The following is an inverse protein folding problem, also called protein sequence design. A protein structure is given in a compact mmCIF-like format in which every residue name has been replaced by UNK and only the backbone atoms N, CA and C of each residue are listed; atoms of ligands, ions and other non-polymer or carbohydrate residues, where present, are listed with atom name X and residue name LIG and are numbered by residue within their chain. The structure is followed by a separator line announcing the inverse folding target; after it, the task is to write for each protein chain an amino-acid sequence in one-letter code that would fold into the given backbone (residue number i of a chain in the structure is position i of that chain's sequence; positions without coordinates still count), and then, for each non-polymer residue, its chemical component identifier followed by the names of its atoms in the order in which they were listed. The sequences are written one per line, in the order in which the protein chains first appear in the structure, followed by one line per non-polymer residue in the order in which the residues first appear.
data_IF_340793832667
#
_entry.id   IF_340793832667
#
_cell.length_a   1.000
_cell.length_b   1.000
_cell.length_c   1.000
_cell.angle_alpha   90.00
_cell.angle_beta   90.00
_cell.angle_gamma   90.00
#
_symmetry.space_group_name_H-M   'P 1'
#
loop_
_entity.id
_entity.type
_entity.pdbx_description
1 polymer ?
#
# COMPACT_ATOMS: atom_id res chain seq x y z
N UNK A 1 -2.69 -21.21 15.56
CA UNK A 1 -1.61 -20.73 14.82
C UNK A 1 -1.71 -19.76 14.91
N UNK A 2 -0.80 -18.66 15.70
CA UNK A 2 -0.71 -16.66 15.57
C UNK A 2 0.06 -17.30 14.35
N UNK A 3 -0.38 -16.12 13.56
CA UNK A 3 0.03 -15.76 12.27
C UNK A 3 0.61 -14.57 12.59
N UNK A 4 2.45 -14.69 12.40
CA UNK A 4 2.96 -13.56 12.54
C UNK A 4 3.21 -12.66 11.57
N UNK A 5 2.08 -11.57 11.32
CA UNK A 5 2.53 -10.83 10.45
C UNK A 5 3.46 -9.88 10.45
N UNK A 6 4.35 -9.99 9.41
CA UNK A 6 5.99 -9.28 9.12
C UNK A 6 5.62 -7.94 9.49
N UNK A 7 6.32 -7.40 10.64
CA UNK A 7 5.93 -5.77 10.89
C UNK A 7 6.74 -5.19 9.55
N UNK A 8 5.89 -4.04 8.87
CA UNK A 8 6.14 -3.10 8.01
C UNK A 8 7.89 -2.68 8.02
N UNK A 9 8.37 -2.81 7.69
CA UNK A 9 10.00 -2.09 7.68
C UNK A 9 9.35 -0.13 7.82
N UNK A 10 9.95 0.14 9.09
CA UNK A 10 10.09 1.13 9.55
C UNK A 10 10.61 2.55 8.63
N UNK A 11 9.84 3.18 7.76
CA UNK A 11 10.08 4.06 6.33
C UNK A 11 9.99 5.68 6.97
N UNK A 12 9.32 5.65 8.52
CA UNK A 12 9.55 7.08 8.91
C UNK A 12 10.79 7.09 9.62
N UNK A 13 11.00 8.55 10.06
CA UNK A 13 12.08 8.76 10.53
C UNK A 13 11.71 9.74 11.99
N UNK A 14 12.42 9.31 12.81
CA UNK A 14 11.96 10.08 13.90
C UNK A 14 12.27 11.64 14.11
N UNK A 15 11.15 12.56 14.70
CA UNK A 15 11.45 13.57 14.29
C UNK A 15 11.05 14.68 15.70
N UNK A 16 11.48 15.58 16.47
CA UNK A 16 10.98 16.63 17.75
C UNK A 16 10.70 17.66 16.76
N UNK A 17 8.89 17.95 16.77
CA UNK A 17 8.54 19.29 16.18
C UNK A 17 9.54 20.56 16.80
N UNK A 18 9.82 20.52 17.77
CA UNK A 18 10.37 21.79 18.31
C UNK A 18 12.00 21.61 18.06
N UNK A 19 12.46 21.09 18.14
CA UNK A 19 14.19 20.53 17.66
C UNK A 19 14.12 20.81 15.76
N UNK A 20 13.29 20.59 15.30
CA UNK A 20 13.15 20.47 13.51
C UNK A 20 12.18 21.02 13.42
N UNK A 21 11.66 22.02 13.59
CA UNK A 21 10.30 23.17 13.21
C UNK A 21 10.13 23.20 12.02
N UNK A 22 11.45 23.10 10.85
CA UNK A 22 11.38 23.43 9.36
C UNK A 22 11.16 22.26 8.80
N UNK A 23 10.88 20.86 9.66
CA UNK A 23 10.83 19.29 8.98
C UNK A 23 9.59 19.64 8.27
N UNK A 24 8.79 18.96 7.24
CA UNK A 24 8.15 19.11 6.48
C UNK A 24 7.75 17.71 6.06
N UNK A 25 6.26 17.45 6.81
CA UNK A 25 5.48 16.09 6.17
C UNK A 25 5.22 15.90 5.67
N UNK A 26 4.75 16.61 4.67
CA UNK A 26 4.53 16.90 3.14
C UNK A 26 5.05 16.18 1.83
N UNK A 27 6.50 16.20 2.86
CA UNK A 27 7.97 16.18 1.64
C UNK A 27 8.48 15.05 2.20
N UNK A 28 8.39 14.20 3.41
CA UNK A 28 9.27 13.40 4.12
C UNK A 28 8.32 12.42 4.74
N UNK A 29 8.18 11.39 5.22
CA UNK A 29 7.85 10.26 6.76
C UNK A 29 8.54 10.51 7.95
N UNK A 30 7.41 11.23 8.41
CA UNK A 30 7.90 11.56 9.82
C UNK A 30 7.05 10.81 10.80
N UNK A 31 7.93 10.57 12.06
CA UNK A 31 7.26 10.14 13.41
C UNK A 31 7.23 11.22 14.87
N UNK A 32 6.54 11.53 14.67
CA UNK A 32 6.35 12.35 15.83
C UNK A 32 6.74 12.23 17.39
N UNK A 33 8.04 12.54 17.59
CA UNK A 33 9.07 11.82 18.53
C UNK A 33 9.40 12.92 19.52
N UNK A 34 8.78 13.55 20.69
CA UNK A 34 9.13 14.61 21.94
C UNK A 34 10.41 13.97 22.24
N UNK A 35 11.52 14.95 21.90
CA UNK A 35 13.15 14.47 22.92
C UNK A 35 12.67 14.88 24.45
N UNK A 36 13.52 14.43 25.02
CA UNK A 36 13.12 14.42 26.70
C UNK A 36 13.42 15.88 27.07
N UNK A 37 13.62 17.10 26.28
CA UNK A 37 13.66 18.15 26.63
C UNK A 37 12.63 18.90 25.96
N UNK A 38 12.00 18.68 25.45
CA UNK A 38 10.62 18.88 24.96
C UNK A 38 9.17 17.81 24.89
N UNK A 39 9.27 17.00 25.79
CA UNK A 39 8.21 16.13 26.89
C UNK A 39 6.95 16.90 26.50
N UNK A 40 5.92 16.81 25.99
CA UNK A 40 4.90 17.51 26.97
C UNK A 40 4.51 16.78 27.66
N UNK A 41 3.96 17.90 28.44
CA UNK A 41 3.44 17.78 30.28
C UNK A 41 2.38 16.58 30.14
N UNK A 42 2.43 15.82 30.81
CA UNK A 42 1.05 14.97 31.07
C UNK A 42 0.36 15.19 31.89
N UNK A 43 -0.94 14.67 31.64
CA UNK A 43 -1.47 14.85 32.88
C UNK A 43 -2.13 16.37 33.23
N UNK A 44 -2.01 17.38 32.01
CA UNK A 44 -2.43 18.78 31.69
C UNK A 44 -3.81 18.75 32.50
N UNK A 45 -4.09 20.02 32.50
CA UNK A 45 -6.09 20.39 32.63
C UNK A 45 -6.38 19.80 31.48
N UNK A 46 -6.02 20.58 30.25
CA UNK A 46 -6.74 20.00 29.00
C UNK A 46 -6.49 18.04 28.94
N UNK A 47 -5.99 17.22 29.20
CA UNK A 47 -5.72 16.08 29.19
C UNK A 47 -6.54 15.67 29.75
N UNK A 48 -7.61 16.10 30.35
CA UNK A 48 -9.18 15.73 31.65
C UNK A 48 -9.84 15.99 31.02
N UNK A 49 -10.24 17.34 29.88
CA UNK A 49 -11.07 17.29 29.06
C UNK A 49 -11.47 16.01 27.56
N UNK A 50 -10.25 15.67 26.93
CA UNK A 50 -10.15 14.43 26.51
C UNK A 50 -10.88 13.93 26.84
N UNK A 51 -12.19 13.50 27.12
CA UNK A 51 -12.76 11.66 27.32
C UNK A 51 -12.52 10.95 26.04
N UNK A 52 -11.77 9.81 26.59
CA UNK A 52 -11.85 8.43 24.94
C UNK A 52 -12.96 8.64 25.36
N UNK A 53 -14.02 8.96 24.44
CA UNK A 53 -15.75 8.70 23.86
C UNK A 53 -14.52 7.18 23.06
N UNK A 54 -15.31 6.30 23.80
CA UNK A 54 -15.17 4.41 23.46
C UNK A 54 -14.90 4.40 21.33
N UNK A 55 -13.91 4.65 21.14
CA UNK A 55 -14.18 4.22 19.59
C UNK A 55 -14.45 2.75 19.64
N UNK A 56 -15.27 1.98 19.45
CA UNK A 56 -15.56 0.91 19.80
C UNK A 56 -14.34 0.22 18.80
N UNK A 57 -13.66 -0.57 19.49
CA UNK A 57 -12.64 -1.41 19.13
C UNK A 57 -13.26 -2.31 18.54
N UNK A 58 -13.37 -2.40 17.34
CA UNK A 58 -14.85 -2.60 16.09
C UNK A 58 -14.70 -2.84 14.66
N UNK A 59 -13.84 -3.04 13.91
CA UNK A 59 -13.52 -3.34 12.92
C UNK A 59 -15.22 -3.44 11.81
N UNK A 60 -15.03 -1.55 11.48
CA UNK A 60 -15.46 -1.35 10.73
C UNK A 60 -14.39 -1.55 9.51
N UNK A 61 -14.22 -2.52 9.16
CA UNK A 61 -13.51 -3.13 7.75
C UNK A 61 -14.19 -2.04 6.72
N UNK A 62 -13.23 -0.79 6.24
CA UNK A 62 -14.39 -0.17 4.95
C UNK A 62 -14.56 -1.38 3.97
N UNK A 63 -15.96 -1.65 3.92
CA UNK A 63 -16.80 -3.43 3.32
C UNK A 63 -15.72 -3.18 1.96
N UNK A 64 -14.99 -2.46 1.47
CA UNK A 64 -14.21 -2.44 0.28
C UNK A 64 -15.18 -1.75 -0.83
N UNK A 65 -16.99 -1.63 -0.30
CA UNK A 65 -18.03 -1.41 -1.81
C UNK A 65 -17.84 0.09 -2.35
N UNK A 66 -17.59 0.72 -1.35
CA UNK A 66 -16.63 2.37 -1.58
C UNK A 66 -16.07 2.10 -2.96
N UNK A 67 -14.78 1.71 -2.26
CA UNK A 67 -13.47 1.28 -3.02
C UNK A 67 -13.65 0.38 -4.34
N UNK A 68 -14.75 -0.42 -4.25
CA UNK A 68 -14.97 -0.81 -5.17
C UNK A 68 -15.61 -0.38 -6.56
N UNK A 69 -16.89 0.85 -6.12
CA UNK A 69 -17.81 1.26 -6.99
C UNK A 69 -16.33 2.92 -7.34
N UNK A 70 -15.52 3.47 -6.90
CA UNK A 70 -14.60 4.11 -7.30
C UNK A 70 -13.72 3.45 -8.32
N UNK A 71 -12.66 2.10 -7.94
CA UNK A 71 -11.82 1.25 -8.95
C UNK A 71 -13.49 0.96 -10.41
N UNK A 72 -14.76 0.84 -10.58
CA UNK A 72 -15.60 1.13 -11.53
C UNK A 72 -15.28 1.78 -12.19
N UNK A 73 -15.42 3.03 -11.37
CA UNK A 73 -15.81 4.89 -12.41
C UNK A 73 -14.00 4.70 -12.98
N UNK A 74 -12.73 4.87 -12.44
CA UNK A 74 -11.75 5.35 -12.54
C UNK A 74 -11.17 4.04 -13.52
N UNK A 75 -11.50 3.11 -13.43
CA UNK A 75 -10.96 2.14 -14.50
C UNK A 75 -12.09 1.47 -15.52
N UNK A 76 -13.39 2.44 -15.77
CA UNK A 76 -14.36 1.98 -16.50
C UNK A 76 -13.51 2.25 -17.97
N UNK A 77 -13.30 1.40 -18.61
CA UNK A 77 -12.53 1.52 -20.21
C UNK A 77 -12.82 2.25 -20.68
N UNK A 78 -12.28 3.25 -20.93
CA UNK A 78 -12.57 4.85 -21.96
C UNK A 78 -12.01 3.09 -23.16
N UNK A 79 -13.22 3.24 -24.12
CA UNK A 79 -13.29 2.47 -25.60
C UNK A 79 -12.30 3.23 -26.50
N UNK A 80 -10.97 3.25 -25.76
CA UNK A 80 -9.50 3.45 -26.62
C UNK A 80 -9.00 2.57 -27.30
N UNK A 81 -9.22 1.77 -28.51
CA UNK A 81 -8.01 1.17 -28.98
C UNK A 81 -7.47 0.20 -28.73
N UNK A 82 -8.56 -1.04 -28.10
CA UNK A 82 -7.88 -2.29 -29.09
C UNK A 82 -7.94 -2.97 -30.41
N UNK A 83 -8.19 -1.81 -30.82
CA UNK A 83 -7.85 -2.19 -32.83
C UNK A 83 -6.06 -2.34 -32.95
N UNK A 84 -5.15 -2.12 -32.20
CA UNK A 84 -3.84 -2.00 -32.72
C UNK A 84 -3.14 -3.14 -32.15
N UNK A 85 -3.61 -4.12 -31.77
CA UNK A 85 -3.02 -5.57 -31.71
C UNK A 85 -3.65 -7.17 -31.87
N UNK A 86 -4.35 -6.80 -33.37
CA UNK A 86 -4.16 -7.49 -33.86
C UNK A 86 -2.38 -7.76 -34.84
N UNK A 87 -1.39 -8.52 -33.78
CA UNK A 87 -0.76 -9.21 -34.18
C UNK A 87 -1.00 -10.50 -35.06
N UNK A 88 -0.56 -10.91 -35.99
CA UNK A 88 -1.15 -12.48 -36.85
C UNK A 88 0.00 -13.60 -35.79
N UNK A 89 -0.64 -14.32 -35.75
CA UNK A 89 0.13 -15.17 -34.71
C UNK A 89 0.89 -16.10 -36.00
N UNK A 90 2.69 -16.07 -35.36
CA UNK A 90 3.46 -16.59 -35.98
C UNK A 90 2.92 -18.15 -35.85
N UNK A 91 2.94 -19.16 -36.98
CA UNK A 91 2.69 -20.42 -37.12
C UNK A 91 3.87 -21.05 -36.77
N UNK A 92 3.56 -21.80 -35.48
CA UNK A 92 4.42 -23.14 -34.96
C UNK A 92 4.64 -23.68 -36.23
N UNK A 93 5.82 -23.62 -36.36
CA UNK A 93 6.64 -24.92 -36.99
C UNK A 93 6.51 -26.41 -36.46
N UNK A 94 5.92 -26.99 -36.99
CA UNK A 94 5.90 -28.61 -36.81
C UNK A 94 7.32 -28.95 -36.86
N UNK A 95 7.16 -29.97 -35.63
CA UNK A 95 8.89 -30.85 -36.37
C UNK A 95 8.65 -32.03 -37.31
N UNK A 96 9.30 -31.51 -38.20
CA UNK A 96 9.34 -32.92 -39.46
C UNK A 96 9.03 -34.02 -38.78
N UNK A 97 8.47 -35.19 -39.42
CA UNK A 97 9.15 -36.66 -39.07
C UNK A 97 10.42 -37.19 -39.29
N UNK A 98 11.14 -37.53 -38.03
CA UNK A 98 12.03 -38.44 -37.82
C UNK A 98 12.03 -39.76 -38.67
N UNK A 99 13.16 -39.30 -39.73
CA UNK A 99 13.24 -40.82 -40.56
C UNK A 99 13.71 -41.59 -39.85
N UNK A 100 14.27 -42.75 -39.78
CA UNK A 100 15.15 -43.63 -38.94
C UNK A 100 16.51 -43.87 -39.82
N UNK A 101 17.31 -44.31 -39.41
CA UNK A 101 18.48 -45.13 -39.88
C UNK A 101 18.92 -46.14 -39.01
N UNK A 102 18.95 -47.69 -39.65
CA UNK A 102 19.42 -48.81 -38.83
C UNK A 102 21.29 -48.48 -38.73
N UNK A 103 21.42 -49.42 -37.93
CA UNK A 103 22.50 -50.40 -37.54
C UNK A 103 23.69 -50.12 -38.52
N UNK A 104 25.26 -50.77 -37.93
CA UNK A 104 25.52 -52.15 -37.78
C UNK A 104 25.59 -52.56 -36.28
#
# INVERSE_FOLDING_TARGET
MTEYLRDSPAVARSYCPVCEPDADPTREILDVHWCVAHAPVWSGADDGVVTVGAIPSGSAEAGGEDNRRWCEILHRELPQAKAAERRPARPRRRPGPEQGASSP
#
